data_IF_851263638964
#
_entry.id   IF_851263638964
#
_cell.length_a   1.000
_cell.length_b   1.000
_cell.length_c   1.000
_cell.angle_alpha   90.00
_cell.angle_beta   90.00
_cell.angle_gamma   90.00
#
_symmetry.space_group_name_H-M   'P 1'
#
loop_
_entity.id
_entity.type
_entity.pdbx_description
1 polymer ?
#
# COMPACT_ATOMS: atom_id res chain seq x y z
N UNK A 1 -18.88 -6.81 1.86
CA UNK A 1 -17.77 -6.25 1.70
C UNK A 1 -16.78 -6.21 0.61
N UNK A 2 -16.29 -5.01 0.53
CA UNK A 2 -15.61 -4.85 -0.27
C UNK A 2 -13.82 -5.39 0.47
N UNK A 3 -13.35 -5.83 -1.13
CA UNK A 3 -12.12 -6.90 -0.79
C UNK A 3 -11.32 -5.61 -0.20
N UNK A 4 -10.90 -5.21 0.97
CA UNK A 4 -10.06 -4.24 1.32
C UNK A 4 -9.07 -4.43 0.92
N UNK A 5 -7.65 -3.85 -0.33
CA UNK A 5 -6.84 -3.75 -0.54
C UNK A 5 -5.47 -4.75 0.37
N UNK A 6 -5.03 -5.41 0.09
CA UNK A 6 -3.92 -6.02 0.79
C UNK A 6 -2.10 -5.84 0.71
N UNK A 7 -1.64 -4.88 1.50
CA UNK A 7 -0.97 -4.29 1.01
C UNK A 7 0.63 -4.95 1.47
N UNK A 8 0.21 -6.48 2.38
CA UNK A 8 1.24 -7.81 2.49
C UNK A 8 1.20 -8.81 0.91
N UNK A 9 0.26 -8.67 0.12
CA UNK A 9 0.35 -9.10 -1.05
C UNK A 9 0.64 -8.31 -2.02
N UNK A 10 0.02 -6.86 -1.96
CA UNK A 10 0.94 -6.19 -2.88
C UNK A 10 2.60 -5.93 -2.65
N UNK A 11 3.20 -5.89 -1.46
CA UNK A 11 4.72 -5.48 -1.25
C UNK A 11 5.09 -7.17 -2.05
N UNK A 12 4.01 -7.93 -1.57
CA UNK A 12 5.20 -9.42 -2.29
C UNK A 12 4.94 -9.34 -3.92
N UNK A 13 4.12 -8.97 -4.30
CA UNK A 13 4.20 -8.83 -5.51
C UNK A 13 5.29 -7.60 -6.64
N UNK A 14 5.00 -6.99 -5.48
CA UNK A 14 6.25 -5.70 -6.00
C UNK A 14 7.70 -6.82 -6.10
N UNK A 15 8.02 -7.34 -5.07
CA UNK A 15 9.17 -8.55 -4.71
C UNK A 15 9.19 -9.48 -5.83
N UNK A 16 8.17 -9.88 -6.36
CA UNK A 16 8.10 -11.14 -7.72
C UNK A 16 8.31 -10.26 -8.74
N UNK A 17 7.73 -9.12 -9.26
CA UNK A 17 8.37 -8.36 -10.11
C UNK A 17 9.81 -7.86 -10.19
N UNK A 18 10.44 -7.10 -9.10
CA UNK A 18 11.37 -7.00 -8.85
C UNK A 18 12.97 -8.30 -9.56
N UNK A 19 12.12 -9.71 -8.77
CA UNK A 19 13.13 -11.21 -9.12
C UNK A 19 12.94 -11.02 -10.48
N UNK A 20 11.88 -10.65 -11.19
CA UNK A 20 11.47 -11.03 -12.58
C UNK A 20 12.43 -10.48 -13.27
N UNK A 21 12.28 -9.01 -13.41
CA UNK A 21 13.96 -7.93 -14.24
C UNK A 21 15.25 -8.57 -13.56
N UNK A 22 15.49 -9.09 -12.65
CA UNK A 22 16.56 -8.93 -12.28
C UNK A 22 17.28 -11.20 -12.56
N UNK A 23 16.26 -11.62 -13.01
CA UNK A 23 16.34 -13.34 -13.21
C UNK A 23 16.52 -12.88 -14.93
N UNK A 24 16.08 -11.83 -15.95
CA UNK A 24 16.51 -12.23 -17.32
C UNK A 24 17.87 -11.59 -17.76
N UNK A 25 18.26 -12.82 -18.61
CA UNK A 25 19.29 -12.72 -19.38
C UNK A 25 19.41 -11.57 -19.90
N UNK A 26 18.36 -11.65 -20.75
CA UNK A 26 18.06 -10.69 -21.96
C UNK A 26 16.20 -10.05 -21.66
N UNK A 27 15.95 -9.26 -21.71
CA UNK A 27 14.87 -8.50 -21.69
C UNK A 27 13.69 -8.35 -22.70
N UNK A 28 12.82 -9.16 -22.03
CA UNK A 28 11.58 -9.18 -22.95
C UNK A 28 10.46 -8.13 -22.66
N UNK A 29 10.65 -6.50 -23.36
CA UNK A 29 10.43 -5.30 -23.19
C UNK A 29 8.90 -5.05 -23.51
N UNK A 30 8.33 -6.07 -24.03
CA UNK A 30 6.94 -6.13 -23.95
C UNK A 30 6.25 -6.73 -22.85
N UNK A 31 6.98 -7.59 -22.10
CA UNK A 31 6.09 -8.07 -20.86
C UNK A 31 6.89 -6.63 -19.65
N UNK A 32 8.22 -6.43 -20.10
CA UNK A 32 8.72 -5.65 -18.79
C UNK A 32 8.11 -4.54 -18.87
N UNK A 33 7.11 -3.56 -20.02
CA UNK A 33 6.29 -2.68 -19.64
C UNK A 33 5.45 -3.73 -19.40
N UNK A 34 4.33 -3.71 -19.37
CA UNK A 34 3.53 -4.67 -18.47
C UNK A 34 3.41 -5.25 -16.97
N UNK A 35 4.76 -5.36 -17.12
CA UNK A 35 5.44 -5.56 -15.60
C UNK A 35 5.45 -4.27 -14.37
N UNK A 36 6.00 -3.04 -15.30
CA UNK A 36 6.41 -1.70 -14.57
C UNK A 36 4.94 -1.56 -14.87
N UNK A 37 3.88 -1.13 -15.43
CA UNK A 37 2.58 -0.88 -15.61
C UNK A 37 1.75 -1.46 -13.94
N UNK A 38 1.66 -2.98 -13.80
CA UNK A 38 1.69 -3.38 -12.50
C UNK A 38 1.79 -2.55 -11.10
N UNK A 39 3.39 -3.20 -11.71
CA UNK A 39 4.64 -2.13 -10.23
C UNK A 39 3.53 -1.29 -9.73
N UNK A 40 3.35 -0.32 -10.85
CA UNK A 40 2.84 1.40 -10.71
C UNK A 40 1.64 1.35 -10.08
N UNK A 41 0.48 0.60 -10.62
CA UNK A 41 -1.06 -0.02 -9.73
C UNK A 41 -0.64 -0.20 -8.56
N UNK A 42 -0.02 -1.23 -8.21
CA UNK A 42 0.29 -1.91 -7.09
C UNK A 42 0.72 -0.64 -5.69
N UNK A 43 2.06 -0.02 -6.20
CA UNK A 43 2.49 1.60 -5.61
C UNK A 43 1.19 2.50 -5.43
N UNK A 44 0.54 2.70 -6.21
CA UNK A 44 -0.26 3.22 -6.18
C UNK A 44 -1.61 3.04 -4.98
N UNK A 45 -1.60 1.95 -5.46
CA UNK A 45 -2.96 1.42 -4.29
C UNK A 45 -2.84 1.02 -3.00
N UNK A 46 -1.16 0.94 -2.72
CA UNK A 46 -0.33 1.12 -1.40
C UNK A 46 -0.46 2.05 -0.97
N UNK A 47 0.18 3.16 -1.45
CA UNK A 47 0.04 4.60 -0.81
C UNK A 47 -1.43 4.86 -0.68
N UNK A 48 -2.55 5.04 -1.41
CA UNK A 48 -3.72 5.42 -0.89
C UNK A 48 -4.06 4.23 0.52
N UNK A 49 -3.92 3.20 0.55
CA UNK A 49 -4.41 2.18 1.60
C UNK A 49 -3.40 2.82 3.11
N UNK A 50 -2.28 3.10 2.93
CA UNK A 50 -1.78 4.02 3.99
C UNK A 50 -1.79 5.36 4.73
N UNK A 51 -2.23 6.00 3.24
CA UNK A 51 -3.12 7.18 3.66
C UNK A 51 -4.39 7.10 4.67
N UNK A 52 -4.78 5.62 4.19
CA UNK A 52 -6.22 5.39 4.85
C UNK A 52 -5.86 4.97 5.96
N UNK A 53 -5.34 4.40 6.46
CA UNK A 53 -4.57 3.95 7.76
C UNK A 53 -3.94 4.99 8.75
N UNK A 54 -3.27 5.88 8.09
CA UNK A 54 -2.94 6.94 8.96
C UNK A 54 -4.00 8.21 9.25
N UNK A 55 -4.87 8.39 8.58
CA UNK A 55 -6.36 8.64 8.24
C UNK A 55 -7.01 8.30 10.12
N UNK A 56 -6.93 6.97 9.92
CA UNK A 56 -7.82 6.36 10.89
C UNK A 56 -7.17 6.60 12.31
N UNK A 57 -5.42 6.32 12.47
CA UNK A 57 -5.08 6.41 13.14
C UNK A 57 -5.04 8.33 13.90
N UNK A 58 -5.01 8.86 13.21
CA UNK A 58 -5.10 10.31 13.44
C UNK A 58 -6.19 10.67 14.57
N UNK A 59 -7.59 9.93 13.64
CA UNK A 59 -9.67 9.88 14.26
C UNK A 59 -9.05 9.35 15.87
N UNK A 60 -8.66 8.41 15.90
CA UNK A 60 -8.22 7.41 17.50
C UNK A 60 -7.77 8.46 18.41
N UNK A 61 -6.53 9.03 17.81
CA UNK A 61 -5.90 10.01 18.50
C UNK A 61 -6.99 11.06 19.22
N UNK A 62 -7.73 11.74 18.22
CA UNK A 62 -8.60 12.71 18.73
C UNK A 62 -9.53 12.58 19.41
N UNK A 63 -10.09 11.46 19.10
CA UNK A 63 -10.91 10.55 20.23
C UNK A 63 -9.99 10.50 21.74
N UNK A 64 -9.13 9.81 21.56
CA UNK A 64 -8.74 9.86 23.02
C UNK A 64 -8.45 11.13 23.55
N UNK A 65 -7.91 12.19 23.29
CA UNK A 65 -7.30 13.69 23.49
C UNK A 65 -8.73 13.87 23.55
N UNK A 66 -10.30 14.00 23.24
CA UNK A 66 -11.56 14.51 23.55
C UNK A 66 -12.16 13.99 24.80
N UNK A 67 -11.80 12.39 25.02
CA UNK A 67 -12.23 11.95 26.18
C UNK A 67 -11.57 12.00 27.29
N UNK A 68 -10.02 12.73 27.04
CA UNK A 68 -9.39 13.03 28.78
C UNK A 68 -9.68 14.52 28.84
N UNK A 69 -10.05 15.45 28.02
CA UNK A 69 -10.60 16.87 28.35
C UNK A 69 -11.80 16.83 29.26
N UNK A 70 -13.16 15.52 28.84
CA UNK A 70 -14.00 15.75 29.45
C UNK A 70 -14.09 15.16 30.53
N UNK A 71 -12.80 14.17 30.62
CA UNK A 71 -12.73 13.31 32.03
C UNK A 71 -12.51 14.69 33.36
N UNK A 72 -11.44 15.75 32.82
CA UNK A 72 -10.92 16.66 33.84
C UNK A 72 -12.01 18.12 34.34
N UNK A 73 -13.05 17.86 33.73
CA UNK A 73 -14.39 19.12 33.62
C UNK A 73 -15.26 18.55 34.56
#
# INVERSE_FOLDING_TARGET
MEKQFNLKEALKKLEEISKWFETQKEIDIEEGINKVKEAAGLIKASKDRLKAVENQFEEIKKEIIENEDISKS
#
